data_IF_922491415882
#
_entry.id   IF_922491415882
#
_cell.length_a   1.000
_cell.length_b   1.000
_cell.length_c   1.000
_cell.angle_alpha   90.00
_cell.angle_beta   90.00
_cell.angle_gamma   90.00
#
_symmetry.space_group_name_H-M   'P 1'
#
loop_
_entity.id
_entity.type
_entity.pdbx_description
1 polymer ?
#
# COMPACT_ATOMS: atom_id res chain seq x y z
N UNK A 1 26.04 -2.36 -28.73
CA UNK A 1 25.70 -0.99 -27.79
C UNK A 1 24.21 -1.58 -28.04
N UNK A 2 24.12 -1.62 -26.15
CA UNK A 2 22.20 -2.42 -25.75
C UNK A 2 21.67 -0.69 -25.56
N UNK A 3 20.36 -1.01 -26.42
CA UNK A 3 19.19 0.39 -26.27
C UNK A 3 18.79 0.14 -25.00
N UNK A 4 19.21 0.71 -23.87
CA UNK A 4 18.43 0.81 -22.68
C UNK A 4 17.64 1.95 -23.02
N UNK A 5 16.59 1.52 -22.78
CA UNK A 5 14.86 2.26 -23.27
C UNK A 5 15.11 3.77 -22.65
N UNK A 6 14.42 4.27 -23.68
CA UNK A 6 14.84 6.02 -23.72
C UNK A 6 13.39 6.41 -22.44
N UNK A 7 12.57 5.22 -21.91
CA UNK A 7 11.20 4.67 -21.14
C UNK A 7 11.66 5.33 -19.37
N UNK A 8 12.51 5.34 -19.16
CA UNK A 8 13.08 5.55 -17.68
C UNK A 8 13.92 6.93 -17.51
N UNK A 9 14.14 7.81 -18.36
CA UNK A 9 15.17 8.80 -18.30
C UNK A 9 14.66 10.06 -17.43
N UNK A 10 13.94 9.88 -17.11
CA UNK A 10 13.19 10.94 -16.43
C UNK A 10 12.92 10.49 -14.76
N UNK A 11 13.37 8.82 -14.29
CA UNK A 11 12.70 8.90 -13.05
C UNK A 11 14.24 8.49 -12.40
N UNK A 12 13.87 9.61 -11.53
CA UNK A 12 15.17 9.66 -10.11
C UNK A 12 14.66 9.52 -9.19
N UNK A 13 13.25 8.94 -8.34
CA UNK A 13 12.88 8.50 -7.44
C UNK A 13 11.84 7.10 -7.52
N UNK A 14 12.58 6.09 -6.32
CA UNK A 14 11.54 4.84 -6.50
C UNK A 14 11.10 4.85 -5.05
N UNK A 15 9.56 4.51 -5.35
CA UNK A 15 8.71 4.79 -3.97
C UNK A 15 8.02 3.46 -3.92
N UNK A 16 8.06 2.58 -2.86
CA UNK A 16 7.46 1.86 -2.66
C UNK A 16 6.70 2.06 -1.71
N UNK A 17 5.18 1.61 -2.04
CA UNK A 17 3.67 2.04 -1.57
C UNK A 17 3.18 0.88 -0.87
N UNK A 18 2.97 0.53 -0.02
CA UNK A 18 2.51 -0.41 1.03
C UNK A 18 0.81 0.59 1.02
N UNK A 19 -0.26 0.49 0.34
CA UNK A 19 -1.85 0.23 0.66
C UNK A 19 -2.39 -0.48 1.29
N UNK A 20 -2.19 -0.85 2.49
CA UNK A 20 -3.21 -1.73 3.47
C UNK A 20 -4.53 -1.56 3.82
N UNK A 21 -4.96 -2.57 3.90
CA UNK A 21 -6.77 -2.20 4.41
C UNK A 21 -6.67 -1.29 5.74
N UNK A 22 -5.89 -1.83 6.73
CA UNK A 22 -5.98 -0.73 7.82
C UNK A 22 -4.69 0.47 8.40
N UNK A 23 -3.62 0.28 7.24
CA UNK A 23 -2.59 0.77 7.59
C UNK A 23 -1.99 0.59 6.53
N UNK A 24 -1.55 2.51 5.93
CA UNK A 24 -0.79 2.33 4.22
C UNK A 24 0.73 3.27 5.03
N UNK A 25 1.77 3.08 4.01
CA UNK A 25 3.12 3.68 4.50
C UNK A 25 3.76 3.54 2.92
N UNK A 26 5.08 4.29 3.10
CA UNK A 26 5.62 4.80 1.79
C UNK A 26 7.23 4.44 2.04
N UNK A 27 8.08 3.82 1.51
CA UNK A 27 9.53 3.90 1.99
C UNK A 27 9.71 4.12 -0.03
N UNK A 28 10.92 5.43 0.08
CA UNK A 28 11.41 6.10 -1.18
C UNK A 28 12.86 5.86 -1.07
N UNK A 29 13.73 5.87 -1.99
CA UNK A 29 14.66 5.99 -2.27
C UNK A 29 15.36 7.06 -3.75
N UNK A 30 16.60 7.34 -3.57
CA UNK A 30 16.99 8.29 -5.13
C UNK A 30 17.51 7.10 -5.78
N UNK A 31 17.20 7.31 -7.22
CA UNK A 31 18.11 5.95 -8.26
C UNK A 31 19.61 6.04 -8.12
N UNK A 32 20.34 6.92 -7.63
CA UNK A 32 21.74 6.91 -7.67
C UNK A 32 22.56 6.38 -6.25
N UNK A 33 21.68 7.02 -5.23
CA UNK A 33 22.49 6.23 -4.32
C UNK A 33 21.83 5.20 -3.22
N UNK A 34 20.48 4.65 -4.17
CA UNK A 34 19.57 3.47 -3.44
C UNK A 34 19.59 3.17 -1.90
N UNK A 35 19.68 4.77 -1.27
CA UNK A 35 19.54 4.59 0.57
C UNK A 35 18.12 4.66 -0.06
N UNK A 36 17.30 3.76 1.15
CA UNK A 36 16.41 3.79 1.74
C UNK A 36 15.79 4.10 2.61
N UNK A 37 14.72 5.08 2.81
CA UNK A 37 13.78 5.97 3.81
C UNK A 37 12.94 5.78 3.48
N UNK A 38 12.41 5.24 4.53
CA UNK A 38 10.59 5.24 5.62
C UNK A 38 10.12 6.32 5.58
N UNK A 39 9.03 6.68 5.43
CA UNK A 39 8.17 7.89 5.58
C UNK A 39 8.01 7.56 7.16
N UNK A 40 7.71 8.70 8.09
CA UNK A 40 7.63 8.70 9.37
C UNK A 40 6.78 10.09 9.39
N UNK A 41 6.45 10.75 9.04
CA UNK A 41 5.77 12.52 9.15
C UNK A 41 4.50 11.93 8.30
N UNK A 42 3.51 12.19 9.17
CA UNK A 42 1.67 11.97 9.17
C UNK A 42 0.90 12.92 9.46
N UNK A 43 -0.12 13.82 8.86
CA UNK A 43 -0.83 14.42 9.12
C UNK A 43 -1.47 13.80 11.00
N UNK A 44 -0.99 15.10 11.80
CA UNK A 44 -1.25 14.83 13.34
C UNK A 44 -0.75 13.45 14.27
N UNK A 45 0.51 12.91 12.80
CA UNK A 45 1.75 12.19 13.90
C UNK A 45 3.03 12.36 13.60
N UNK A 46 4.04 12.25 14.30
CA UNK A 46 5.49 12.37 14.00
C UNK A 46 5.92 10.73 14.78
N UNK A 47 6.98 10.12 14.22
CA UNK A 47 7.95 8.70 14.23
C UNK A 47 7.09 7.67 13.86
N UNK A 48 5.57 7.94 13.65
CA UNK A 48 5.27 5.95 12.71
C UNK A 48 5.52 5.79 11.54
N UNK A 49 5.42 4.63 10.86
CA UNK A 49 5.94 4.37 10.22
C UNK A 49 4.75 4.09 8.85
N UNK A 50 3.69 3.73 9.20
CA UNK A 50 2.63 4.33 8.75
C UNK A 50 1.18 5.06 9.51
N UNK A 51 -0.14 5.22 8.53
CA UNK A 51 -0.91 5.81 8.83
C UNK A 51 -2.13 5.45 8.66
N UNK A 52 -3.08 5.35 9.52
CA UNK A 52 -4.32 4.51 8.68
C UNK A 52 -5.38 4.79 7.54
N UNK A 53 -5.13 3.88 6.69
CA UNK A 53 -6.25 3.51 5.61
C UNK A 53 -7.37 3.93 5.90
N UNK A 54 -7.96 5.55 6.14
CA UNK A 54 -9.25 5.88 6.35
C UNK A 54 -9.24 6.84 5.72
N UNK A 55 -10.82 7.82 5.43
CA UNK A 55 -11.02 8.81 4.78
C UNK A 55 -12.54 9.09 5.69
N UNK A 56 -12.71 10.61 5.89
CA UNK A 56 -13.83 11.85 6.96
C UNK A 56 -14.27 12.57 5.64
N UNK A 57 -15.23 12.05 4.64
CA UNK A 57 -16.17 12.62 3.98
C UNK A 57 -16.74 14.06 5.04
N UNK A 58 -16.86 15.36 3.91
CA UNK A 58 -18.21 16.36 4.58
C UNK A 58 -19.66 15.88 4.71
N UNK A 59 -20.53 16.13 4.65
CA UNK A 59 -21.69 15.91 5.06
C UNK A 59 -22.75 15.31 3.50
N UNK A 60 -21.75 15.60 3.13
CA UNK A 60 -22.74 15.58 1.45
C UNK A 60 -21.99 14.06 0.49
N UNK A 61 -20.86 13.57 1.25
CA UNK A 61 -20.32 12.40 1.13
C UNK A 61 -19.34 13.01 -0.71
N UNK A 62 -18.91 14.47 -0.82
CA UNK A 62 -18.34 14.82 -2.01
C UNK A 62 -16.93 14.92 -2.04
N UNK A 63 -16.36 15.29 -0.77
CA UNK A 63 -15.28 16.04 -0.52
C UNK A 63 -14.46 14.87 1.18
N UNK A 64 -13.01 14.91 0.81
CA UNK A 64 -12.56 14.36 1.55
C UNK A 64 -12.08 15.67 2.68
N UNK A 65 -12.63 16.02 3.88
CA UNK A 65 -12.01 16.38 4.87
C UNK A 65 -11.15 16.16 5.59
N UNK A 66 -10.92 14.78 5.81
CA UNK A 66 -9.53 14.17 7.10
C UNK A 66 -9.35 12.74 5.96
N UNK A 67 -8.35 12.60 6.12
CA UNK A 67 -7.59 11.41 6.18
C UNK A 67 -6.64 10.73 7.27
N UNK A 68 -6.34 9.38 6.86
CA UNK A 68 -4.80 9.30 8.25
C UNK A 68 -5.44 8.90 9.27
N UNK A 69 -4.85 9.27 10.61
CA UNK A 69 -5.16 9.52 11.46
C UNK A 69 -5.85 10.25 12.43
N UNK A 70 -5.81 11.73 11.71
CA UNK A 70 -6.89 12.40 11.79
C UNK A 70 -8.61 12.24 11.85
N UNK A 71 -8.42 11.81 10.81
CA UNK A 71 -10.07 11.13 10.20
C UNK A 71 -10.37 10.22 11.44
N UNK A 72 -9.80 9.65 12.68
CA UNK A 72 -9.63 9.17 13.71
C UNK A 72 -10.45 10.29 15.07
N UNK A 73 -9.45 11.08 14.90
CA UNK A 73 -9.00 11.37 16.54
C UNK A 73 -10.40 12.58 17.04
N UNK A 74 -10.85 12.78 16.06
CA UNK A 74 -12.57 13.48 16.23
C UNK A 74 -13.18 13.30 17.15
N UNK A 75 -13.12 13.36 18.74
CA UNK A 75 -14.14 12.51 19.73
C UNK A 75 -15.61 13.35 19.54
N UNK A 76 -16.80 13.01 19.09
CA UNK A 76 -17.89 13.51 18.53
C UNK A 76 -18.62 13.79 20.29
N UNK A 77 -19.66 14.38 20.73
CA UNK A 77 -20.59 14.50 21.58
C UNK A 77 -21.65 13.24 20.88
N UNK A 78 -22.20 12.53 21.98
CA UNK A 78 -22.96 11.48 21.64
C UNK A 78 -24.08 11.47 21.05
N UNK A 79 -24.78 12.80 20.42
CA UNK A 79 -25.46 12.80 19.82
C UNK A 79 -24.82 13.12 18.12
N UNK A 80 -23.62 13.38 17.81
CA UNK A 80 -23.08 13.55 16.70
C UNK A 80 -22.09 11.82 16.29
N UNK A 81 -22.00 11.30 17.03
CA UNK A 81 -21.53 9.81 16.40
C UNK A 81 -21.89 9.13 15.39
N UNK A 82 -23.67 9.65 15.52
CA UNK A 82 -23.80 8.36 14.72
C UNK A 82 -23.76 8.91 13.33
N UNK A 83 -24.06 10.28 13.00
CA UNK A 83 -23.64 11.08 11.45
C UNK A 83 -21.96 11.07 11.36
N UNK A 84 -21.13 11.24 12.67
CA UNK A 84 -19.60 11.12 12.04
C UNK A 84 -19.61 9.59 11.55
N UNK A 85 -19.98 8.62 12.26
CA UNK A 85 -19.47 7.51 11.80
C UNK A 85 -20.10 7.17 10.50
N UNK A 86 -21.18 8.05 10.04
CA UNK A 86 -21.58 8.05 8.36
C UNK A 86 -20.55 8.07 7.99
N UNK A 87 -19.66 9.39 7.72
CA UNK A 87 -18.96 10.06 6.80
C UNK A 87 -17.34 9.48 6.90
N UNK A 88 -17.11 8.62 7.44
CA UNK A 88 -15.45 8.00 7.82
C UNK A 88 -16.20 6.78 7.03
N UNK A 89 -15.35 6.23 6.48
CA UNK A 89 -15.09 5.36 5.35
C UNK A 89 -13.60 4.54 5.78
N UNK A 90 -13.73 3.48 6.31
CA UNK A 90 -12.31 2.46 6.43
C UNK A 90 -12.62 1.49 5.75
N UNK A 91 -12.01 0.07 5.80
CA UNK A 91 -12.07 -0.99 5.06
C UNK A 91 -12.54 -1.21 3.49
N UNK A 92 -12.42 -0.16 2.63
CA UNK A 92 -12.77 -0.09 1.35
C UNK A 92 -11.94 -0.84 0.34
N UNK A 93 -10.37 -0.90 0.81
CA UNK A 93 -9.53 -1.73 -0.12
C UNK A 93 -10.43 -3.14 -0.06
N UNK A 94 -10.61 -3.73 0.91
CA UNK A 94 -11.65 -5.25 0.99
C UNK A 94 -12.43 -5.15 0.42
N UNK A 95 -13.47 -4.30 -0.72
CA UNK A 95 -13.86 -4.81 -1.56
C UNK A 95 -13.27 -4.76 -3.13
N UNK A 96 -12.12 -4.56 -3.28
CA UNK A 96 -11.51 -5.06 -4.58
C UNK A 96 -10.84 -6.56 -4.44
N UNK A 97 -11.10 -7.48 -2.90
CA UNK A 97 -10.89 -9.13 -2.71
C UNK A 97 -12.64 -9.76 -2.89
N UNK A 98 -12.23 -11.04 -3.35
CA UNK A 98 -13.20 -11.94 -3.45
C UNK A 98 -13.87 -12.19 -1.76
N UNK A 99 -14.44 -11.26 -1.50
CA UNK A 99 -15.24 -11.28 0.04
C UNK A 99 -16.75 -11.72 -0.20
N UNK A 100 -16.94 -13.03 0.09
CA UNK A 100 -18.32 -13.57 0.15
C UNK A 100 -19.39 -12.03 0.64
N UNK A 101 -20.63 -12.31 -0.27
CA UNK A 101 -21.42 -11.06 0.07
C UNK A 101 -21.79 -10.89 1.98
N UNK A 102 -22.11 -12.19 2.31
CA UNK A 102 -22.13 -11.73 4.18
C UNK A 102 -20.86 -10.76 4.87
N UNK A 103 -19.87 -11.21 4.12
CA UNK A 103 -18.84 -10.38 4.68
C UNK A 103 -18.17 -9.23 4.10
N UNK A 104 -19.38 -8.46 3.45
CA UNK A 104 -19.15 -6.80 2.88
C UNK A 104 -19.80 -6.02 3.68
N UNK A 105 -19.17 -5.13 4.09
CA UNK A 105 -19.45 -3.66 4.78
C UNK A 105 -19.93 -2.92 3.86
N UNK A 106 -21.26 -2.12 4.44
CA UNK A 106 -21.91 -1.14 3.89
C UNK A 106 -21.00 0.17 3.59
N UNK A 107 -20.38 0.84 2.27
CA UNK A 107 -19.73 1.63 2.89
C UNK A 107 -20.51 2.98 2.65
N UNK A 108 -20.68 4.41 2.38
CA UNK A 108 -21.07 5.25 2.32
C UNK A 108 -20.73 5.80 0.98
N UNK A 109 -19.81 5.73 0.33
CA UNK A 109 -19.43 6.26 -0.99
C UNK A 109 -19.06 5.00 -1.48
N UNK A 110 -18.54 4.66 -2.75
CA UNK A 110 -17.60 3.48 -3.95
C UNK A 110 -16.91 3.20 -3.22
N UNK A 111 -16.54 2.07 -3.19
CA UNK A 111 -14.98 1.81 -2.80
C UNK A 111 -13.80 2.53 -3.71
N UNK A 112 -14.17 2.19 -5.37
CA UNK A 112 -12.79 2.94 -6.01
C UNK A 112 -12.80 4.24 -6.11
N UNK A 113 -14.16 5.09 -5.46
CA UNK A 113 -13.76 6.88 -4.60
C UNK A 113 -12.89 7.02 -3.70
N UNK A 114 -13.36 6.11 -2.94
CA UNK A 114 -12.60 5.76 -1.69
C UNK A 114 -10.96 5.47 -1.56
N UNK A 115 -10.81 4.42 -2.66
CA UNK A 115 -9.22 3.98 -3.22
C UNK A 115 -8.42 5.11 -3.71
N UNK A 116 -9.59 6.06 -4.49
CA UNK A 116 -8.71 7.10 -5.53
C UNK A 116 -8.73 8.15 -4.88
N UNK A 117 -9.35 8.15 -3.94
CA UNK A 117 -9.32 9.90 -3.02
C UNK A 117 -8.20 9.31 -1.62
N UNK A 118 -8.14 8.56 -1.24
CA UNK A 118 -7.23 7.77 -0.19
C UNK A 118 -6.09 7.61 -1.18
N UNK A 119 -5.75 6.97 -2.37
CA UNK A 119 -4.41 7.64 -2.96
C UNK A 119 -3.95 8.96 -3.71
N UNK A 120 -5.01 9.51 -3.25
CA UNK A 120 -4.62 10.98 -3.77
C UNK A 120 -3.95 12.11 -2.97
N UNK A 121 -4.81 11.30 -1.55
CA UNK A 121 -4.39 12.14 -0.18
C UNK A 121 -2.61 12.00 0.22
N UNK A 122 -2.85 10.74 0.32
CA UNK A 122 -1.09 9.77 0.20
C UNK A 122 -0.42 10.55 -0.43
N UNK A 123 -0.67 10.39 -2.01
CA UNK A 123 0.00 11.09 -3.12
C UNK A 123 0.58 12.45 -2.65
N UNK A 124 -0.17 13.34 -2.52
CA UNK A 124 0.18 15.06 -1.65
C UNK A 124 1.18 14.83 -0.67
N UNK A 125 1.23 14.08 -0.12
CA UNK A 125 2.51 13.53 1.31
C UNK A 125 3.63 13.08 0.98
N UNK A 126 3.54 12.08 -0.10
CA UNK A 126 4.58 11.50 -1.18
C UNK A 126 5.11 12.79 -2.08
N UNK A 127 4.19 13.35 -2.46
CA UNK A 127 4.99 14.59 -3.30
C UNK A 127 5.73 15.47 -2.47
N UNK A 128 4.92 15.90 -1.29
CA UNK A 128 5.98 16.95 -0.25
C UNK A 128 7.22 16.15 0.12
N UNK A 129 6.98 15.07 0.71
CA UNK A 129 8.25 14.30 1.00
C UNK A 129 9.47 14.39 -0.02
N UNK A 130 9.04 13.69 -1.24
CA UNK A 130 10.10 14.09 -2.01
C UNK A 130 10.65 15.46 -2.20
N UNK A 131 9.89 16.30 -2.81
CA UNK A 131 10.32 17.83 -3.00
C UNK A 131 10.99 18.57 -1.77
N UNK A 132 10.87 18.10 -0.33
CA UNK A 132 11.29 18.96 0.60
C UNK A 132 12.82 18.20 0.65
N UNK A 133 12.84 16.79 0.26
CA UNK A 133 14.23 15.92 0.79
C UNK A 133 15.44 16.08 -0.70
N UNK A 134 14.70 16.48 -1.93
CA UNK A 134 15.31 16.90 -2.97
C UNK A 134 14.50 17.81 -4.28
N UNK A 135 15.17 18.86 -4.25
CA UNK A 135 14.85 20.18 -5.08
C UNK A 135 14.43 19.97 -6.01
N UNK A 136 13.65 20.44 -6.38
CA UNK A 136 12.65 20.60 -7.85
C UNK A 136 12.29 19.10 -8.51
N UNK A 137 12.25 17.68 -7.33
CA UNK A 137 11.43 16.71 -7.82
C UNK A 137 9.92 16.34 -7.68
N UNK A 138 9.42 15.89 -8.75
CA UNK A 138 7.96 16.12 -8.92
C UNK A 138 7.61 14.56 -8.41
N UNK A 139 5.89 14.45 -8.71
CA UNK A 139 5.91 13.01 -9.38
C UNK A 139 5.93 12.06 -10.15
N UNK A 140 6.18 13.52 -10.85
CA UNK A 140 6.36 12.71 -12.71
C UNK A 140 8.01 12.45 -12.82
N UNK A 141 8.95 12.48 -12.20
CA UNK A 141 9.80 11.49 -11.53
C UNK A 141 9.78 10.28 -10.61
N UNK A 142 8.82 9.93 -10.11
CA UNK A 142 8.50 8.86 -9.39
C UNK A 142 8.48 7.84 -10.49
N UNK A 143 9.09 6.73 -9.38
CA UNK A 143 8.53 5.56 -10.40
C UNK A 143 7.86 4.29 -9.30
N UNK A 144 6.67 4.50 -8.75
CA UNK A 144 5.76 3.69 -8.16
C UNK A 144 5.99 2.24 -7.79
N UNK A 145 6.06 1.15 -7.05
CA UNK A 145 6.03 -0.04 -6.41
C UNK A 145 5.28 -0.14 -5.75
N UNK A 146 4.04 -0.42 -6.14
CA UNK A 146 3.03 -0.65 -5.19
C UNK A 146 2.78 -1.92 -4.88
N UNK A 147 2.76 -2.80 -3.55
CA UNK A 147 2.79 -4.10 -2.98
C UNK A 147 1.04 -4.27 -3.35
N UNK A 148 0.40 -5.29 -3.66
CA UNK A 148 -1.24 -6.09 -3.60
C UNK A 148 -1.18 -7.00 -3.01
N UNK A 149 -2.03 -7.52 -2.28
CA UNK A 149 -2.37 -8.97 -1.77
C UNK A 149 -2.34 -9.91 -3.01
N UNK A 150 -2.15 -11.38 -2.64
CA UNK A 150 -1.38 -12.12 -3.61
C UNK A 150 -2.10 -12.83 -4.39
N UNK A 151 -3.62 -12.65 -3.36
CA UNK A 151 -5.00 -13.71 -4.15
C UNK A 151 -5.45 -12.26 -5.33
N UNK A 152 -5.23 -11.08 -5.37
CA UNK A 152 -5.43 -9.83 -6.43
C UNK A 152 -5.89 -10.59 -8.01
N UNK A 153 -6.86 -10.89 -8.16
CA UNK A 153 -6.71 -11.22 -9.52
C UNK A 153 -6.31 -9.33 -11.05
N UNK A 154 -6.53 -9.84 -12.14
CA UNK A 154 -6.38 -8.64 -12.96
C UNK A 154 -7.21 -7.82 -13.05
N UNK A 155 -8.56 -8.21 -12.44
CA UNK A 155 -8.97 -7.20 -12.69
C UNK A 155 -9.57 -6.32 -11.33
N UNK A 156 -8.75 -6.71 -10.14
CA UNK A 156 -8.61 -5.29 -8.75
C UNK A 156 -7.41 -5.12 -9.43
N UNK A 157 -6.24 -5.97 -9.74
CA UNK A 157 -4.93 -4.92 -10.58
C UNK A 157 -5.36 -3.62 -11.18
N UNK A 158 -6.34 -4.05 -12.17
CA UNK A 158 -7.02 -3.36 -12.84
C UNK A 158 -7.37 -1.93 -12.60
N UNK A 159 -8.19 -2.01 -11.32
CA UNK A 159 -8.53 -1.19 -10.75
C UNK A 159 -8.01 -0.69 -10.08
N UNK A 160 -7.20 -0.86 -9.23
CA UNK A 160 -5.61 -0.34 -8.67
C UNK A 160 -5.23 0.84 -9.49
N UNK A 161 -4.92 -0.20 -10.89
CA UNK A 161 -4.58 1.06 -11.90
C UNK A 161 -5.17 2.46 -12.12
N UNK A 162 -6.72 2.34 -12.34
CA UNK A 162 -7.25 2.79 -12.66
C UNK A 162 -7.32 4.34 -11.81
N UNK A 163 -7.52 3.61 -10.55
CA UNK A 163 -7.68 4.47 -9.04
C UNK A 163 -6.55 5.84 -9.04
N UNK A 164 -4.85 4.97 -9.02
CA UNK A 164 -3.81 5.49 -9.33
C UNK A 164 -3.33 6.50 -10.63
N UNK A 165 -4.33 6.41 -11.63
CA UNK A 165 -4.37 7.61 -12.49
C UNK A 165 -5.55 8.46 -12.21
N UNK A 166 -6.81 8.24 -11.67
CA UNK A 166 -7.49 8.98 -11.48
C UNK A 166 -6.98 10.15 -10.01
N UNK A 167 -6.63 9.27 -9.37
CA UNK A 167 -5.74 10.02 -8.09
C UNK A 167 -4.42 10.98 -8.65
N UNK A 168 -4.28 11.01 -9.87
CA UNK A 168 -3.12 11.85 -10.53
C UNK A 168 -1.78 11.61 -10.05
N UNK A 169 -1.64 10.48 -9.70
CA UNK A 169 0.18 9.46 -9.47
C UNK A 169 0.82 9.07 -10.69
N UNK A 170 -0.08 9.17 -11.70
CA UNK A 170 0.25 8.65 -13.17
C UNK A 170 -0.47 9.44 -14.26
N UNK A 171 0.49 10.00 -14.73
CA UNK A 171 -0.11 10.72 -16.08
C UNK A 171 -0.85 9.45 -17.50
N UNK A 172 -0.64 8.42 -17.72
CA UNK A 172 -1.16 7.59 -18.48
C UNK A 172 -1.77 5.76 -17.72
N UNK A 173 -2.51 5.56 -17.72
CA UNK A 173 -3.38 4.34 -17.34
C UNK A 173 -2.17 3.38 -17.26
N UNK A 174 -1.42 3.16 -18.65
CA UNK A 174 -0.27 2.28 -18.67
C UNK A 174 0.93 3.12 -18.67
N UNK A 175 1.08 3.79 -17.93
CA UNK A 175 2.29 4.24 -17.98
C UNK A 175 3.23 3.40 -16.94
N UNK A 176 4.62 3.05 -17.94
CA UNK A 176 5.74 2.35 -16.92
C UNK A 176 6.29 2.93 -15.49
N UNK A 177 5.74 3.79 -15.16
CA UNK A 177 5.99 4.41 -13.63
C UNK A 177 5.19 3.67 -12.89
N UNK A 178 4.34 3.08 -13.12
CA UNK A 178 3.49 1.69 -12.26
C UNK A 178 3.63 0.72 -12.28
N UNK A 179 4.38 0.07 -11.33
CA UNK A 179 4.59 -1.28 -11.38
C UNK A 179 3.83 -1.81 -10.19
N UNK A 180 3.49 -2.98 -10.30
CA UNK A 180 3.14 -4.02 -8.90
C UNK A 180 3.79 -5.26 -9.09
N UNK A 181 4.10 -5.53 -7.44
CA UNK A 181 5.07 -6.64 -6.33
C UNK A 181 3.60 -7.23 -5.79
N UNK A 182 3.33 -8.40 -5.53
CA UNK A 182 2.74 -9.22 -4.57
C UNK A 182 3.33 -8.69 -2.88
N UNK A 183 2.73 -8.68 -1.94
CA UNK A 183 2.96 -7.80 -0.71
C UNK A 183 3.69 -9.24 -0.15
N UNK A 184 3.83 -10.71 0.29
CA UNK A 184 4.56 -11.69 -0.01
C UNK A 184 5.77 -11.72 -0.67
N UNK A 185 5.57 -11.10 -1.85
CA UNK A 185 7.39 -11.22 -2.62
C UNK A 185 8.32 -9.68 -2.23
N UNK A 186 7.33 -8.70 -1.55
CA UNK A 186 7.99 -7.37 -1.30
C UNK A 186 9.10 -7.98 0.02
N UNK A 187 7.91 -8.72 1.03
CA UNK A 187 8.60 -9.17 2.21
C UNK A 187 9.50 -10.15 2.02
N UNK A 188 9.37 -11.46 1.17
CA UNK A 188 10.62 -12.32 0.92
C UNK A 188 11.94 -11.41 0.62
N UNK A 189 11.95 -10.18 -0.30
CA UNK A 189 12.88 -9.75 -1.34
C UNK A 189 13.56 -9.26 0.09
N UNK A 190 12.85 -8.46 0.96
CA UNK A 190 13.45 -7.52 2.10
C UNK A 190 13.97 -8.36 2.92
N UNK A 191 13.42 -9.96 3.48
CA UNK A 191 14.08 -10.90 4.15
C UNK A 191 15.13 -11.20 3.69
N UNK A 192 15.10 -11.39 2.60
CA UNK A 192 16.56 -11.93 1.85
C UNK A 192 17.70 -11.34 1.92
N UNK A 193 17.46 -9.88 1.96
CA UNK A 193 18.83 -9.00 1.36
C UNK A 193 19.15 -8.29 3.34
N UNK A 194 18.00 -8.63 3.99
CA UNK A 194 18.74 -7.49 5.20
C UNK A 194 18.71 -8.83 6.01
N UNK A 195 17.58 -10.04 6.86
CA UNK A 195 17.78 -10.84 7.72
C UNK A 195 18.38 -12.02 7.50
N UNK A 196 18.02 -12.11 6.39
CA UNK A 196 18.94 -14.14 5.95
C UNK A 196 20.92 -13.49 5.45
N UNK A 197 20.60 -12.51 4.87
CA UNK A 197 22.27 -12.04 4.93
C UNK A 197 23.17 -11.47 6.41
N UNK A 198 22.17 -11.00 7.48
CA UNK A 198 22.30 -10.94 8.83
C UNK A 198 22.78 -11.88 9.52
N UNK A 199 22.10 -13.25 9.28
CA UNK A 199 22.18 -14.09 10.16
C UNK A 199 23.30 -15.51 9.28
N UNK A 200 23.59 -14.97 8.38
CA UNK A 200 24.18 -16.16 6.98
C UNK A 200 23.45 -17.02 6.90
N UNK A 201 22.49 -17.50 6.49
CA UNK A 201 21.22 -18.08 6.36
C UNK A 201 21.18 -17.57 4.44
N UNK A 202 22.29 -17.60 4.09
CA UNK A 202 21.87 -17.36 2.32
C UNK A 202 22.40 -18.67 1.32
N UNK A 203 22.45 -19.78 2.10
CA UNK A 203 22.50 -20.99 1.11
C UNK A 203 21.32 -21.35 0.68
N UNK A 204 21.64 -21.79 -0.96
CA UNK A 204 20.88 -22.25 -1.79
C UNK A 204 20.24 -23.30 -0.97
N UNK A 205 18.57 -23.61 -0.97
CA UNK A 205 18.01 -24.36 -0.34
C UNK A 205 17.77 -24.38 0.91
N UNK A 206 17.66 -23.32 1.44
CA UNK A 206 17.26 -22.32 2.83
C UNK A 206 15.65 -21.97 2.56
N UNK A 207 15.05 -22.39 3.20
CA UNK A 207 13.74 -22.37 3.49
C UNK A 207 12.99 -21.60 4.66
N UNK A 208 12.48 -20.41 4.46
CA UNK A 208 11.61 -19.49 5.35
C UNK A 208 10.21 -18.82 5.37
N UNK A 209 9.41 -19.04 6.40
CA UNK A 209 8.03 -18.81 6.23
C UNK A 209 8.05 -17.38 6.43
N UNK A 210 7.51 -16.64 5.51
CA UNK A 210 6.90 -15.31 6.12
C UNK A 210 5.08 -15.16 6.21
N UNK A 211 5.20 -14.61 8.07
CA UNK A 211 3.57 -14.82 8.24
C UNK A 211 3.81 -13.33 8.54
N UNK A 212 2.67 -13.16 7.52
CA UNK A 212 2.22 -11.66 7.85
C UNK A 212 0.59 -10.88 7.94
N UNK A 213 0.92 -10.56 9.75
CA UNK A 213 -0.46 -10.55 10.08
C UNK A 213 -0.78 -9.32 10.34
N UNK A 214 -1.39 -8.81 9.32
CA UNK A 214 -2.05 -7.91 8.66
C UNK A 214 -3.43 -7.37 9.86
N UNK A 215 -4.11 -5.88 9.67
CA UNK A 215 -5.28 -5.52 10.58
C UNK A 215 -6.70 -6.16 10.09
N UNK A 216 -6.44 -6.72 8.58
CA UNK A 216 -7.69 -7.22 8.14
C UNK A 216 -7.35 -8.58 7.06
N UNK A 217 -6.11 -9.45 7.05
CA UNK A 217 -5.88 -9.89 6.54
C UNK A 217 -4.75 -11.31 7.14
N UNK A 218 -4.66 -12.38 7.17
CA UNK A 218 -3.32 -12.90 7.91
C UNK A 218 -2.57 -14.05 6.62
N UNK A 219 -1.73 -13.67 6.14
CA UNK A 219 -1.15 -14.55 4.58
C UNK A 219 0.22 -15.17 5.42
N UNK A 220 0.23 -16.54 4.60
CA UNK A 220 1.55 -17.61 5.24
C UNK A 220 1.81 -17.81 3.77
N UNK A 221 3.50 -17.58 3.81
CA UNK A 221 3.84 -17.91 2.31
C UNK A 221 5.59 -18.73 2.56
N UNK A 222 5.44 -20.00 2.34
CA UNK A 222 6.87 -20.72 2.21
C UNK A 222 7.65 -20.18 1.04
N UNK A 223 8.83 -19.77 1.23
CA UNK A 223 9.85 -19.09 0.24
C UNK A 223 11.14 -19.98 0.57
N UNK A 224 11.55 -20.62 -0.59
CA UNK A 224 12.87 -21.61 -0.58
C UNK A 224 13.78 -20.00 -1.41
N UNK A 225 15.44 -20.47 -0.92
CA UNK A 225 16.24 -19.21 -1.65
C UNK A 225 16.94 -20.19 -2.79
N UNK A 226 16.94 -19.79 -4.04
CA UNK A 226 17.12 -20.99 -4.93
C UNK A 226 18.75 -20.20 -5.08
N UNK A 227 19.96 -20.88 -6.27
CA UNK A 227 20.85 -20.46 -6.76
C UNK A 227 20.60 -18.47 -7.27
N UNK A 228 21.87 -18.00 -7.27
CA UNK A 228 21.38 -16.74 -7.68
C UNK A 228 20.74 -15.67 -6.77
N UNK A 229 20.14 -15.88 -5.85
CA UNK A 229 19.23 -14.94 -4.78
C UNK A 229 17.75 -14.71 -5.69
N UNK A 230 17.41 -16.04 -6.45
CA UNK A 230 15.53 -16.19 -6.98
C UNK A 230 15.22 -17.02 -5.28
N UNK A 231 13.79 -16.64 -5.61
CA UNK A 231 13.01 -16.86 -4.71
C UNK A 231 12.35 -17.69 -5.21
N UNK A 232 12.08 -19.21 -4.82
CA UNK A 232 10.91 -20.35 -5.26
C UNK A 232 9.88 -19.92 -4.27
N UNK A 233 8.91 -20.55 -4.59
CA UNK A 233 7.64 -21.43 -3.99
C UNK A 233 7.81 -22.85 -3.35
N UNK A 234 7.28 -23.02 -1.83
CA UNK A 234 7.34 -24.50 -1.41
C UNK A 234 5.96 -24.78 -1.24
N UNK A 235 4.99 -24.09 -1.39
CA UNK A 235 3.93 -24.38 -0.91
C UNK A 235 2.67 -23.69 -1.71
N UNK A 236 1.60 -24.13 -1.48
CA UNK A 236 0.26 -23.07 -1.58
C UNK A 236 0.21 -22.13 -1.14
N UNK A 237 0.07 -20.60 -1.21
CA UNK A 237 -0.39 -19.91 -0.31
C UNK A 237 -1.58 -20.09 0.69
N UNK A 238 -1.83 -19.68 1.77
CA UNK A 238 -3.03 -19.76 2.37
C UNK A 238 -3.09 -18.40 3.22
N UNK A 239 -4.07 -17.80 2.80
CA UNK A 239 -4.87 -16.68 3.41
C UNK A 239 -6.02 -16.42 4.01
N UNK A 240 -6.47 -15.94 4.89
CA UNK A 240 -7.71 -15.55 5.04
C UNK A 240 -8.20 -14.54 5.90
N UNK A 241 -9.42 -13.83 6.05
CA UNK A 241 -9.72 -12.62 6.47
C UNK A 241 -10.10 -12.67 7.87
N UNK A 242 -8.67 -12.74 8.78
CA UNK A 242 -8.51 -12.91 10.00
C UNK A 242 -8.36 -11.96 11.03
N UNK A 243 -7.86 -10.77 10.91
CA UNK A 243 -7.68 -9.52 11.57
C UNK A 243 -9.09 -8.48 12.25
N UNK A 244 -8.39 -7.55 12.31
CA UNK A 244 -10.20 -7.19 12.79
C UNK A 244 -11.07 -7.36 12.77
N UNK A 245 -11.42 -7.61 11.29
CA UNK A 245 -12.59 -8.20 10.40
C UNK A 245 -13.54 -9.76 11.02
N UNK A 246 -12.30 -10.41 12.14
CA UNK A 246 -13.22 -11.62 12.78
C UNK A 246 -13.45 -11.23 13.71
N UNK A 247 -13.48 -9.62 14.74
CA UNK A 247 -13.75 -9.20 15.38
C UNK A 247 -14.81 -8.10 15.66
N UNK A 248 -15.06 -8.07 14.28
CA UNK A 248 -16.14 -7.03 14.25
C UNK A 248 -17.82 -7.72 13.86
N UNK A 249 -17.29 -8.94 13.33
CA UNK A 249 -18.51 -9.86 12.78
C UNK A 249 -18.97 -11.05 14.08
N UNK A 250 -17.82 -11.25 14.90
CA UNK A 250 -18.68 -12.12 16.09
C UNK A 250 -19.23 -11.23 16.97
#
# INVERSE_FOLDING_TARGET
>A
MSKKSKKFENVRVVVGLDFGTTFSGFTYCHVEDKQMSTNETWPGQLGQFKTNTVLEYDDDLDKVVLWGYPALTKRPSRNNEINKRKNVVELFKLHLGNLSPKLRIELSVDYKIAITDYLREIGKCIGETIDSRWDGMKLENVLFILTVPAEYDDKAIRIMRECMNDAKLIDDLYSERLQFTTEPEAAAIYCMENNLKEHDLTDSGTTFMIVDCGGGTVDLTTRKLLNRKQLGEVTERTGDYCGIYGSRIL
#
